data_IF_082632190607
#
_entry.id   IF_082632190607
#
_cell.length_a   1.000
_cell.length_b   1.000
_cell.length_c   1.000
_cell.angle_alpha   90.00
_cell.angle_beta   90.00
_cell.angle_gamma   90.00
#
_symmetry.space_group_name_H-M   'P 1'
#
loop_
_entity.id
_entity.type
_entity.pdbx_description
1 polymer ?
#
# COMPACT_ATOMS: atom_id res chain seq x y z
N UNK A 1 1.38 6.08 10.41
CA UNK A 1 1.26 4.74 10.08
C UNK A 1 0.98 4.98 8.60
N UNK A 2 0.35 5.19 7.59
CA UNK A 2 0.27 5.20 6.02
C UNK A 2 0.62 6.22 5.10
N UNK A 3 1.37 7.51 5.71
CA UNK A 3 2.46 8.06 6.18
C UNK A 3 3.93 6.98 5.50
N UNK A 4 4.15 6.18 6.70
CA UNK A 4 5.27 5.42 6.95
C UNK A 4 5.70 4.59 5.77
N UNK A 5 4.31 3.93 6.01
CA UNK A 5 4.43 2.72 5.05
C UNK A 5 4.26 3.45 3.69
N UNK A 6 3.93 4.37 3.08
CA UNK A 6 4.26 5.58 1.87
C UNK A 6 5.28 6.15 1.73
N UNK A 7 6.55 5.94 3.08
CA UNK A 7 8.02 6.56 2.90
C UNK A 7 8.59 5.44 2.52
N UNK A 8 7.98 4.54 3.31
CA UNK A 8 9.23 2.87 3.12
C UNK A 8 9.10 2.69 2.14
N UNK A 9 7.64 2.74 1.03
CA UNK A 9 7.45 2.54 0.03
C UNK A 9 8.51 3.23 -0.83
N UNK A 10 8.85 4.48 -0.64
CA UNK A 10 9.62 5.43 -1.47
C UNK A 10 8.80 6.14 -1.99
N UNK A 11 7.47 6.34 -1.89
CA UNK A 11 6.48 6.52 -2.47
C UNK A 11 6.14 8.40 -2.38
N UNK A 12 6.56 8.79 -3.75
CA UNK A 12 6.16 10.82 -3.12
C UNK A 12 4.88 11.57 -2.96
N UNK A 13 4.51 10.58 -2.24
CA UNK A 13 3.05 11.40 -1.82
C UNK A 13 2.93 10.85 -0.01
N UNK A 14 2.00 11.72 0.32
CA UNK A 14 1.67 12.38 2.02
C UNK A 14 0.39 11.97 1.77
N UNK A 15 -0.33 11.80 2.87
CA UNK A 15 -1.52 11.09 3.29
C UNK A 15 -2.33 12.52 3.50
N UNK A 16 -3.90 13.18 3.07
CA UNK A 16 -4.30 14.36 3.72
C UNK A 16 -5.26 14.00 4.34
N UNK A 17 -6.27 12.90 3.95
CA UNK A 17 -7.27 12.49 4.72
C UNK A 17 -7.73 11.18 4.69
N UNK A 18 -8.23 10.54 5.55
CA UNK A 18 -7.88 9.15 5.19
C UNK A 18 -9.55 8.57 6.04
N UNK A 19 -10.46 7.93 5.40
CA UNK A 19 -12.03 7.36 5.99
C UNK A 19 -11.61 6.00 5.47
N UNK A 20 -12.51 5.21 6.16
CA UNK A 20 -13.16 3.77 6.16
C UNK A 20 -14.23 3.34 6.84
N UNK A 21 -15.30 2.92 6.12
CA UNK A 21 -16.59 2.76 6.64
C UNK A 21 -16.66 1.55 7.11
N UNK A 22 -15.98 0.36 6.97
CA UNK A 22 -16.22 -0.55 7.46
C UNK A 22 -15.36 -1.73 7.02
N UNK A 23 -14.41 -2.26 8.54
CA UNK A 23 -13.61 -3.43 8.47
C UNK A 23 -14.33 -4.70 8.64
N UNK A 24 -13.90 -5.25 8.20
CA UNK A 24 -14.22 -6.86 8.35
C UNK A 24 -13.09 -8.01 7.88
N UNK A 25 -13.05 -8.78 9.11
CA UNK A 25 -11.52 -9.59 9.43
C UNK A 25 -12.76 -11.16 9.14
N UNK A 26 -12.51 -12.14 8.40
CA UNK A 26 -12.62 -13.65 8.21
C UNK A 26 -11.93 -14.70 8.59
N UNK A 27 -11.53 -15.11 9.92
CA UNK A 27 -10.54 -16.03 10.13
C UNK A 27 -10.79 -17.39 10.07
N UNK A 28 -10.59 -18.35 8.99
CA UNK A 28 -10.78 -19.77 9.13
C UNK A 28 -10.05 -20.57 9.82
N UNK A 29 -10.96 -20.44 11.55
CA UNK A 29 -10.05 -21.05 12.18
C UNK A 29 -9.99 -22.87 12.50
N UNK A 30 -10.42 -23.36 11.89
CA UNK A 30 -10.77 -24.77 11.19
C UNK A 30 -9.65 -24.82 9.87
N UNK A 31 -9.78 -24.08 9.59
CA UNK A 31 -8.65 -24.61 8.14
C UNK A 31 -7.90 -23.48 7.35
N UNK A 32 -7.02 -23.21 8.85
CA UNK A 32 -6.61 -21.45 8.89
C UNK A 32 -5.21 -21.93 7.47
N UNK A 33 -4.63 -23.36 8.03
CA UNK A 33 -3.60 -23.66 6.95
C UNK A 33 -3.88 -23.94 5.45
N UNK A 34 -5.12 -24.21 4.81
CA UNK A 34 -5.51 -24.25 3.65
C UNK A 34 -6.44 -23.38 3.79
N UNK A 35 -7.20 -22.70 4.08
CA UNK A 35 -8.16 -21.52 3.67
C UNK A 35 -7.57 -20.24 4.24
N UNK A 36 -7.65 -19.19 3.34
CA UNK A 36 -7.00 -17.74 3.42
C UNK A 36 -8.05 -16.54 4.75
N UNK A 37 -7.19 -16.05 4.93
CA UNK A 37 -7.75 -15.19 6.27
C UNK A 37 -8.17 -13.79 5.41
N UNK A 38 -9.58 -13.47 5.09
CA UNK A 38 -10.29 -12.49 4.41
C UNK A 38 -10.04 -11.34 5.15
N UNK A 39 -9.59 -9.80 4.73
CA UNK A 39 -9.61 -8.18 5.05
C UNK A 39 -10.72 -7.96 4.04
N UNK A 40 -11.79 -7.29 4.78
CA UNK A 40 -12.43 -6.97 3.53
C UNK A 40 -13.11 -5.31 4.36
N UNK A 41 -12.00 -3.92 3.67
CA UNK A 41 -12.45 -2.92 3.78
C UNK A 41 -13.82 -2.34 2.65
N UNK A 42 -14.53 -1.80 3.48
CA UNK A 42 -15.44 -1.62 2.53
C UNK A 42 -15.66 0.44 2.84
N UNK A 43 -16.12 1.36 1.33
CA UNK A 43 -16.18 2.45 1.47
C UNK A 43 -14.97 3.32 2.24
N UNK A 44 -13.64 2.58 1.81
CA UNK A 44 -12.29 3.36 2.09
C UNK A 44 -11.88 4.65 0.92
N UNK A 45 -11.71 5.70 1.70
CA UNK A 45 -11.15 6.64 1.19
C UNK A 45 -9.51 7.17 1.77
N UNK A 46 -9.02 7.22 0.68
CA UNK A 46 -7.98 7.92 0.69
C UNK A 46 -7.55 9.38 0.26
N UNK A 47 -7.30 10.94 0.14
CA UNK A 47 -6.23 11.55 -0.24
C UNK A 47 -5.07 11.76 0.00
N UNK A 48 -4.97 12.15 -1.28
CA UNK A 48 -2.86 11.91 -0.78
C UNK A 48 -2.79 13.74 -1.93
N UNK A 49 -1.25 13.74 -1.33
CA UNK A 49 -1.16 14.79 -1.89
C UNK A 49 0.48 14.53 -2.20
N UNK A 50 1.33 15.38 -3.36
CA UNK A 50 2.58 14.96 -2.94
C UNK A 50 3.63 15.65 -2.78
N UNK A 51 4.34 14.50 -1.80
CA UNK A 51 5.00 15.52 -0.97
C UNK A 51 5.94 16.88 -1.73
N UNK A 52 6.08 17.92 -1.08
CA UNK A 52 7.34 18.87 -1.37
C UNK A 52 8.42 18.35 -1.41
N UNK A 53 9.75 18.36 -2.48
CA UNK A 53 10.56 18.22 -2.47
C UNK A 53 11.24 18.91 -1.20
N UNK A 54 11.94 18.43 -0.39
CA UNK A 54 12.54 19.32 0.67
C UNK A 54 12.02 18.91 1.89
N UNK A 55 10.45 18.17 2.36
CA UNK A 55 10.67 17.73 3.65
C UNK A 55 11.48 16.94 3.94
N UNK A 56 12.18 17.02 4.83
CA UNK A 56 13.15 15.85 5.61
C UNK A 56 12.60 14.31 5.78
N UNK A 57 13.10 13.53 5.53
CA UNK A 57 12.43 12.05 5.68
C UNK A 57 12.55 11.87 7.08
N UNK A 58 12.00 11.19 8.66
CA UNK A 58 12.94 11.10 9.41
C UNK A 58 13.18 10.31 9.23
N UNK A 59 14.55 10.45 9.48
CA UNK A 59 15.84 9.17 8.90
C UNK A 59 16.92 8.73 8.20
N UNK A 60 17.55 10.36 8.60
CA UNK A 60 19.12 10.36 8.17
C UNK A 60 19.84 9.46 9.79
N UNK A 61 19.71 8.43 9.92
CA UNK A 61 21.38 8.07 10.57
C UNK A 61 22.38 8.63 11.38
N UNK A 62 22.85 9.56 12.02
CA UNK A 62 24.37 10.36 11.62
C UNK A 62 25.45 9.62 11.96
N UNK A 63 26.56 9.23 11.05
CA UNK A 63 27.32 8.49 10.26
C UNK A 63 28.87 8.73 11.70
N UNK A 64 28.92 7.91 13.11
CA UNK A 64 30.09 7.93 13.59
C UNK A 64 29.61 7.94 15.39
N UNK A 65 29.64 6.99 15.50
CA UNK A 65 30.02 6.48 17.15
C UNK A 65 30.79 5.19 17.31
N UNK A 66 31.84 5.49 17.99
CA UNK A 66 33.49 4.34 18.64
C UNK A 66 32.28 3.22 18.82
N UNK A 67 32.67 2.16 18.36
CA UNK A 67 32.42 0.81 18.66
C UNK A 67 32.94 0.90 20.02
N UNK A 68 32.84 0.52 20.97
CA UNK A 68 33.40 -0.15 22.38
C UNK A 68 33.02 -1.21 22.55
N UNK A 69 33.38 -2.50 22.88
CA UNK A 69 33.22 -3.54 23.30
C UNK A 69 32.54 -3.74 24.16
N UNK A 70 31.20 -4.12 24.17
CA UNK A 70 30.36 -5.20 25.25
C UNK A 70 29.74 -6.59 24.91
N UNK A 71 30.22 -7.33 25.51
CA UNK A 71 29.86 -8.69 25.63
C UNK A 71 28.63 -8.37 24.59
N UNK A 72 27.71 -9.36 24.40
CA UNK A 72 26.59 -9.41 23.61
C UNK A 72 25.75 -10.40 25.25
N UNK A 73 24.55 -9.80 25.82
CA UNK A 73 24.00 -10.16 26.71
C UNK A 73 23.53 -11.30 26.56
N UNK A 74 23.63 -12.60 27.63
CA UNK A 74 22.69 -13.58 27.43
C UNK A 74 21.54 -14.18 26.61
N UNK A 75 21.88 -15.03 25.72
CA UNK A 75 20.81 -14.84 24.34
C UNK A 75 19.18 -15.55 25.74
N UNK A 76 18.12 -15.15 25.73
CA UNK A 76 16.84 -15.10 26.03
C UNK A 76 16.65 -16.53 26.08
N UNK A 77 16.63 -17.49 26.98
CA UNK A 77 15.64 -18.36 26.72
C UNK A 77 15.08 -18.72 25.54
N UNK A 78 14.91 -19.64 25.07
CA UNK A 78 14.26 -20.32 23.68
C UNK A 78 12.42 -20.20 23.99
N UNK A 79 11.78 -19.54 23.92
CA UNK A 79 10.19 -18.92 23.94
C UNK A 79 10.01 -19.88 22.64
N UNK A 80 10.14 -21.38 22.58
CA UNK A 80 9.20 -22.15 21.76
C UNK A 80 7.92 -21.75 21.54
N UNK A 81 6.62 -21.54 22.56
CA UNK A 81 5.92 -20.86 22.21
C UNK A 81 5.72 -19.11 21.53
N UNK A 82 6.97 -18.64 21.83
CA UNK A 82 7.28 -17.09 20.94
C UNK A 82 7.51 -17.54 19.31
N UNK A 83 7.93 -18.13 18.83
CA UNK A 83 8.55 -18.77 17.75
C UNK A 83 7.20 -19.61 16.87
N UNK A 84 6.60 -20.26 17.82
CA UNK A 84 5.44 -20.84 17.37
C UNK A 84 4.06 -19.90 16.95
N UNK A 85 3.85 -19.10 18.19
CA UNK A 85 3.05 -17.84 17.51
C UNK A 85 3.86 -17.20 16.09
N UNK A 86 5.18 -16.43 16.34
CA UNK A 86 5.53 -16.04 14.91
C UNK A 86 5.23 -16.51 13.64
N UNK A 87 5.44 -18.09 13.85
CA UNK A 87 5.12 -18.76 12.72
C UNK A 87 3.79 -19.14 12.07
N UNK A 88 3.25 -18.42 13.11
CA UNK A 88 1.25 -18.66 12.37
C UNK A 88 1.14 -17.51 12.38
N UNK A 89 1.30 -16.22 12.84
CA UNK A 89 1.64 -14.88 12.16
C UNK A 89 1.82 -14.82 10.53
N UNK A 90 3.07 -15.61 10.73
CA UNK A 90 4.08 -15.53 8.97
C UNK A 90 3.08 -16.61 8.11
N UNK A 91 2.46 -17.54 9.05
CA UNK A 91 2.15 -18.51 8.13
C UNK A 91 0.21 -17.81 7.50
N UNK A 92 -0.17 -17.09 8.40
CA UNK A 92 -1.19 -16.52 8.29
C UNK A 92 -1.35 -15.06 7.30
N UNK A 93 -0.19 -14.20 7.42
CA UNK A 93 0.06 -13.38 6.50
C UNK A 93 0.45 -13.45 5.10
N UNK A 94 1.28 -14.73 4.94
CA UNK A 94 1.01 -15.26 3.48
C UNK A 94 -0.27 -15.54 2.93
N UNK A 95 -1.25 -15.99 3.49
CA UNK A 95 -2.49 -16.13 2.87
C UNK A 95 -3.41 -15.49 3.35
N UNK A 96 -2.91 -13.99 3.66
CA UNK A 96 -3.94 -13.12 3.61
C UNK A 96 -4.64 -12.59 2.12
N UNK A 97 -5.80 -12.59 1.82
CA UNK A 97 -6.35 -12.21 1.14
C UNK A 97 -7.46 -10.70 1.34
N UNK A 98 -6.88 -9.86 0.86
CA UNK A 98 -7.48 -8.37 0.93
C UNK A 98 -8.53 -8.09 -0.20
N UNK A 99 -10.02 -7.68 0.11
CA UNK A 99 -10.96 -7.05 -0.77
C UNK A 99 -11.72 -5.68 0.05
N UNK A 100 -11.43 -4.64 -0.90
CA UNK A 100 -11.69 -3.95 -0.78
C UNK A 100 -13.15 -3.25 -2.18
N UNK A 101 -13.91 -2.98 -1.54
CA UNK A 101 -15.15 -2.50 -1.88
C UNK A 101 -15.74 -1.38 -1.79
N UNK A 102 -16.15 -0.58 -2.87
CA UNK A 102 -16.48 0.70 -3.40
C UNK A 102 -15.36 1.66 -2.17
N UNK A 103 -13.88 1.29 -2.85
CA UNK A 103 -13.02 2.28 -2.67
C UNK A 103 -12.69 3.39 -3.48
N UNK A 104 -11.92 4.98 -3.26
CA UNK A 104 -11.18 5.86 -4.02
C UNK A 104 -10.27 6.56 -2.80
N UNK A 105 -9.43 6.71 -4.31
CA UNK A 105 -8.08 7.03 -4.15
C UNK A 105 -8.28 8.89 -4.59
N UNK A 106 -8.06 9.46 -3.75
CA UNK A 106 -7.92 11.21 -4.93
C UNK A 106 -6.46 11.22 -4.57
N UNK A 107 -5.64 11.85 -5.67
CA UNK A 107 -4.41 12.51 -5.35
C UNK A 107 -4.62 13.72 -6.12
N UNK A 108 -4.46 15.36 -5.05
CA UNK A 108 -4.30 16.37 -5.16
C UNK A 108 -3.17 16.75 -5.48
N UNK A 109 -3.12 17.47 -6.50
CA UNK A 109 -1.66 18.16 -7.30
C UNK A 109 -1.95 19.30 -7.00
N UNK A 110 -0.75 20.31 -6.67
CA UNK A 110 -1.24 21.77 -6.50
C UNK A 110 -1.39 22.15 -8.01
N UNK A 111 -1.40 23.44 -7.59
CA UNK A 111 -1.21 24.45 -8.56
C UNK A 111 0.05 24.25 -9.20
N UNK A 112 0.25 24.72 -10.69
CA UNK A 112 1.43 24.70 -11.48
C UNK A 112 1.90 26.34 -10.99
N UNK A 113 3.55 26.24 -10.83
CA UNK A 113 3.99 27.52 -11.17
C UNK A 113 4.04 28.14 -12.06
N UNK A 114 3.35 29.45 -11.85
CA UNK A 114 2.62 30.19 -12.62
C UNK A 114 1.23 30.22 -12.79
N UNK A 115 0.41 30.21 -11.78
CA UNK A 115 -1.02 30.10 -11.48
C UNK A 115 -2.27 29.45 -12.26
N UNK A 116 -1.76 28.25 -12.84
CA UNK A 116 -2.93 27.42 -13.70
C UNK A 116 -3.21 26.31 -12.32
N UNK A 117 -4.44 25.92 -12.66
CA UNK A 117 -5.05 25.72 -11.25
C UNK A 117 -4.82 23.97 -10.85
N UNK A 118 -5.20 23.78 -9.93
CA UNK A 118 -4.71 22.03 -9.36
C UNK A 118 -5.66 21.59 -10.10
N UNK A 119 -4.90 19.86 -9.59
CA UNK A 119 -6.36 19.26 -10.10
C UNK A 119 -6.13 17.73 -9.01
N UNK A 120 -7.09 17.28 -9.08
CA UNK A 120 -7.50 15.53 -8.56
C UNK A 120 -7.34 14.64 -9.21
N UNK A 121 -7.07 13.89 -9.11
CA UNK A 121 -6.78 12.59 -10.05
C UNK A 121 -7.66 11.64 -8.67
N UNK A 122 -8.57 10.80 -9.64
CA UNK A 122 -9.48 10.10 -8.31
C UNK A 122 -9.87 8.59 -9.08
N UNK A 123 -9.20 7.91 -8.56
CA UNK A 123 -9.32 5.94 -8.71
C UNK A 123 -10.22 5.79 -7.98
N UNK A 124 -11.95 5.56 -8.45
CA UNK A 124 -12.78 4.94 -8.38
C UNK A 124 -12.76 3.53 -8.32
N UNK A 125 -12.44 2.65 -7.72
CA UNK A 125 -12.70 0.99 -7.44
C UNK A 125 -13.56 0.28 -6.69
N UNK A 126 -14.43 0.49 -7.63
CA UNK A 126 -16.09 -0.68 -6.90
C UNK A 126 -15.71 -2.08 -6.24
N UNK A 127 -14.74 -2.35 -6.94
CA UNK A 127 -14.14 -3.36 -6.19
C UNK A 127 -12.80 -4.01 -6.75
N UNK A 128 -11.88 -4.15 -5.27
CA UNK A 128 -10.30 -4.76 -5.83
C UNK A 128 -9.99 -6.20 -4.95
N UNK A 129 -9.50 -6.80 -5.44
CA UNK A 129 -9.00 -8.11 -4.44
C UNK A 129 -7.55 -7.71 -4.79
N UNK A 130 -7.05 -8.31 -3.54
CA UNK A 130 -5.44 -8.44 -3.46
C UNK A 130 -5.39 -9.65 -2.58
N UNK A 131 -4.43 -10.60 -3.24
CA UNK A 131 -3.84 -12.10 -3.10
C UNK A 131 -2.20 -12.31 -2.81
N UNK A 132 -1.95 -12.32 -1.56
CA UNK A 132 -0.34 -12.81 -1.54
C UNK A 132 -0.53 -14.07 -2.25
N UNK A 133 0.55 -14.15 -4.01
CA UNK A 133 0.79 -15.37 -4.30
C UNK A 133 1.88 -16.13 -4.07
N UNK A 134 2.40 -15.60 -3.23
CA UNK A 134 4.37 -15.72 -2.72
C UNK A 134 4.31 -17.09 -1.67
N UNK A 135 5.09 -17.82 -2.70
CA UNK A 135 5.44 -19.30 -1.64
C UNK A 135 4.78 -20.56 -1.87
N UNK A 136 5.71 -21.70 -1.99
CA UNK A 136 5.36 -22.89 -1.80
C UNK A 136 5.00 -23.03 -0.52
N UNK A 137 3.94 -23.96 -0.12
CA UNK A 137 4.35 -24.69 1.21
C UNK A 137 5.45 -25.64 1.71
N UNK A 138 6.27 -24.68 2.51
CA UNK A 138 7.33 -25.50 3.41
C UNK A 138 8.40 -25.25 2.86
N UNK A 139 8.65 -23.87 1.76
CA UNK A 139 10.02 -22.94 1.44
C UNK A 139 10.44 -21.69 2.34
N UNK A 140 11.84 -21.90 2.26
CA UNK A 140 12.59 -20.68 2.55
C UNK A 140 11.56 -19.38 1.64
N UNK A 141 12.20 -17.98 2.26
CA UNK A 141 11.36 -17.16 1.88
C UNK A 141 11.80 -16.73 0.25
N UNK A 142 10.54 -17.08 -0.34
CA UNK A 142 10.34 -17.22 -2.10
C UNK A 142 11.40 -16.35 -2.46
N UNK A 143 12.26 -15.93 -3.14
CA UNK A 143 13.01 -15.32 -3.93
C UNK A 143 12.11 -14.34 -4.77
N UNK A 144 10.86 -14.59 -5.19
CA UNK A 144 10.29 -13.07 -5.81
C UNK A 144 8.22 -13.52 -5.22
N UNK A 145 8.14 -12.36 -4.32
CA UNK A 145 6.49 -12.46 -3.94
C UNK A 145 5.93 -11.59 -4.91
N UNK A 146 4.74 -12.25 -5.22
CA UNK A 146 3.74 -12.18 -6.62
C UNK A 146 2.91 -11.77 -5.66
N UNK A 147 2.70 -10.16 -5.78
CA UNK A 147 1.08 -10.05 -5.22
C UNK A 147 0.65 -9.09 -6.24
N UNK A 148 -0.68 -10.41 -6.47
CA UNK A 148 -1.80 -10.05 -7.51
C UNK A 148 -3.08 -8.87 -6.79
N UNK A 149 -2.98 -7.93 -7.72
CA UNK A 149 -4.10 -6.90 -7.53
C UNK A 149 -5.32 -7.30 -8.79
N UNK A 150 -6.31 -7.93 -8.53
CA UNK A 150 -7.39 -7.70 -9.44
C UNK A 150 -8.29 -6.58 -9.31
N UNK A 151 -8.79 -5.68 -10.20
CA UNK A 151 -9.70 -4.40 -10.33
C UNK A 151 -10.91 -4.95 -11.15
N UNK A 152 -11.88 -4.61 -10.86
CA UNK A 152 -12.82 -4.52 -11.44
C UNK A 152 -13.93 -3.16 -11.62
N UNK A 153 -13.78 -2.75 -12.92
CA UNK A 153 -14.90 -1.60 -13.15
C UNK A 153 -13.85 -0.64 -12.58
N UNK A 154 -12.72 -0.31 -12.46
CA UNK A 154 -11.64 0.78 -12.33
C UNK A 154 -12.32 2.04 -13.61
N UNK A 155 -12.62 2.93 -12.55
CA UNK A 155 -12.71 4.49 -13.01
C UNK A 155 -11.88 5.45 -12.84
N UNK A 156 -11.21 6.20 -13.75
CA UNK A 156 -10.41 7.42 -13.90
C UNK A 156 -10.85 8.71 -13.85
N UNK A 157 -11.01 9.63 -12.59
CA UNK A 157 -11.75 10.68 -12.88
C UNK A 157 -10.44 11.71 -12.87
N UNK A 158 -10.78 12.68 -13.80
CA UNK A 158 -9.76 13.90 -13.28
C UNK A 158 -10.91 14.82 -12.89
N UNK A 159 -10.49 15.94 -11.87
CA UNK A 159 -11.02 17.41 -11.65
C UNK A 159 -10.46 18.37 -11.31
N UNK A 160 -10.44 19.86 -11.72
CA UNK A 160 -9.76 21.08 -12.35
C UNK A 160 -10.06 21.12 -10.21
N UNK A 161 -9.19 22.00 -10.15
CA UNK A 161 -9.16 21.89 -8.34
C UNK A 161 -8.77 23.86 -8.81
N UNK A 162 -9.92 24.93 -8.24
CA UNK A 162 -9.48 25.87 -8.09
C UNK A 162 -8.34 26.64 -7.07
N UNK A 163 -8.20 27.67 -7.37
CA UNK A 163 -6.89 28.52 -7.08
C UNK A 163 -7.84 28.61 -5.25
N UNK A 164 -7.00 28.13 -4.38
CA UNK A 164 -7.23 28.74 -2.75
C UNK A 164 -7.64 29.44 -2.53
N UNK A 165 -7.76 31.09 -3.35
CA UNK A 165 -8.54 32.29 -3.10
C UNK A 165 -9.16 32.15 -4.27
N UNK A 166 -9.73 31.58 -5.20
CA UNK A 166 -10.73 31.49 -6.05
C UNK A 166 -12.34 31.29 -5.11
N UNK A 167 -13.12 31.85 -5.04
CA UNK A 167 -14.68 31.46 -4.97
C UNK A 167 -15.04 30.86 -5.86
N UNK A 168 -14.97 29.79 -6.84
CA UNK A 168 -15.13 29.87 -8.16
C UNK A 168 -15.91 28.37 -8.15
N UNK A 169 -17.04 27.89 -8.27
CA UNK A 169 -17.77 26.58 -8.38
C UNK A 169 -16.72 25.61 -8.98
N UNK A 170 -16.46 24.75 -8.15
CA UNK A 170 -15.64 23.41 -8.78
C UNK A 170 -16.42 22.73 -9.75
N UNK A 171 -15.85 22.87 -10.59
CA UNK A 171 -16.63 21.97 -12.19
C UNK A 171 -16.48 20.29 -11.63
N UNK A 172 -17.43 19.81 -12.16
CA UNK A 172 -17.56 18.07 -11.85
C UNK A 172 -16.64 17.53 -12.17
N UNK A 173 -16.18 16.48 -11.72
CA UNK A 173 -14.97 15.61 -12.22
C UNK A 173 -15.35 14.87 -13.02
N UNK A 174 -14.54 14.53 -14.15
CA UNK A 174 -14.45 14.43 -15.77
C UNK A 174 -14.10 13.47 -16.12
N UNK A 175 -14.66 12.57 -16.82
CA UNK A 175 -14.07 10.53 -16.95
C UNK A 175 -13.36 11.10 -17.84
N UNK A 176 -11.69 10.60 -16.84
CA UNK A 176 -10.66 10.40 -18.00
C UNK A 176 -10.27 9.01 -18.77
N UNK A 177 -10.84 8.16 -17.94
CA UNK A 177 -10.97 7.25 -18.65
C UNK A 177 -11.60 5.60 -17.97
N UNK A 178 -12.34 4.58 -18.71
CA UNK A 178 -12.79 3.43 -18.34
C UNK A 178 -12.34 2.32 -18.41
N UNK A 179 -12.08 1.67 -17.71
CA UNK A 179 -11.25 0.02 -17.85
C UNK A 179 -12.91 -0.69 -17.32
N UNK A 180 -13.47 -1.09 -18.25
CA UNK A 180 -14.74 -1.48 -18.52
C UNK A 180 -14.01 -3.35 -18.30
N UNK A 181 -14.72 -4.14 -17.15
CA UNK A 181 -14.44 -5.47 -16.94
C UNK A 181 -13.10 -6.14 -15.89
N UNK A 182 -13.01 -7.32 -15.78
CA UNK A 182 -12.04 -8.01 -14.94
C UNK A 182 -10.46 -7.30 -15.45
N UNK A 183 -10.06 -6.53 -14.83
CA UNK A 183 -8.76 -6.04 -15.00
C UNK A 183 -7.57 -6.91 -14.19
N UNK A 184 -6.65 -7.47 -14.52
CA UNK A 184 -5.71 -8.08 -13.51
C UNK A 184 -5.10 -7.35 -13.30
N UNK A 185 -3.82 -6.55 -12.79
CA UNK A 185 -2.70 -6.30 -12.54
C UNK A 185 -1.96 -7.06 -12.07
N UNK A 186 -0.93 -7.75 -12.44
CA UNK A 186 -0.12 -8.69 -11.36
C UNK A 186 1.37 -8.08 -11.10
N UNK A 187 1.20 -8.06 -9.94
CA UNK A 187 2.55 -7.36 -9.95
C UNK A 187 3.78 -8.55 -9.29
N UNK A 188 4.68 -7.93 -9.80
CA UNK A 188 5.40 -8.83 -9.68
C UNK A 188 7.14 -8.30 -8.38
N UNK A 189 7.02 -8.23 -7.33
CA UNK A 189 8.00 -7.66 -6.38
C UNK A 189 8.94 -8.76 -6.31
N UNK A 190 10.12 -8.45 -6.95
CA UNK A 190 11.70 -9.32 -6.79
C UNK A 190 12.10 -9.01 -5.98
N UNK A 191 12.27 -9.49 -4.81
CA UNK A 191 13.30 -8.86 -3.66
C UNK A 191 14.74 -8.85 -3.77
N UNK A 192 15.39 -7.51 -4.07
CA UNK A 192 16.61 -7.57 -4.83
C UNK A 192 17.60 -6.82 -3.64
N UNK A 193 18.48 -7.81 -3.27
CA UNK A 193 19.31 -8.04 -2.77
C UNK A 193 21.16 -7.01 -2.77
N UNK A 194 20.37 -6.33 -3.47
CA UNK A 194 21.74 -5.58 -4.30
C UNK A 194 20.82 -3.78 -3.93
N UNK A 195 19.57 -3.61 -4.04
CA UNK A 195 19.54 -2.33 -3.94
C UNK A 195 17.80 -2.15 -3.20
N UNK A 196 17.66 -0.84 -2.62
CA UNK A 196 16.23 -0.52 -1.58
C UNK A 196 15.52 0.06 -2.79
N UNK A 197 14.67 -0.89 -3.18
CA UNK A 197 13.77 0.00 -3.66
C UNK A 197 12.21 -1.21 -4.88
N UNK A 198 11.49 -1.08 -4.90
CA UNK A 198 10.35 -2.11 -5.14
C UNK A 198 10.65 -1.64 -6.87
N UNK A 199 10.66 -2.89 -7.59
CA UNK A 199 10.82 -2.96 -9.32
C UNK A 199 9.40 -2.98 -9.72
N UNK A 200 8.43 -2.54 -10.46
CA UNK A 200 7.37 -2.54 -11.11
C UNK A 200 7.68 -3.01 -12.73
N UNK A 201 7.62 -4.49 -12.80
CA UNK A 201 6.89 -4.34 -14.32
C UNK A 201 5.68 -5.05 -14.25
N UNK A 202 5.50 -3.86 -15.58
CA UNK A 202 4.18 -4.36 -15.82
C UNK A 202 4.05 -5.10 -17.50
N UNK A 203 3.43 -6.20 -17.81
CA UNK A 203 3.28 -6.84 -19.17
C UNK A 203 2.04 -7.00 -19.72
N UNK A 204 1.63 -6.51 -20.58
CA UNK A 204 0.45 -6.12 -21.21
C UNK A 204 0.39 -7.40 -22.45
#
# INVERSE_FOLDING_TARGET
AVDELLAGAGAPLELREGSVGAVTVTVPWAALGTEPVRLRLRHLRLVLRPRQPGAPGPGSPPPGGSQQGRDPPPEPPPLEGLEALALTIDTVLRRLQVLLDEAELRVELPPQPGGGPGGALELHLPRAEFEDTGGAPGGGPPAVLLKALRLRDLRLLWQELPPAWAQVPVSPPVLGGLLPGPSELRLRLKQNEALPGPAVGTRG
#
